data_IF_780511064229
#
_entry.id   IF_780511064229
#
_cell.length_a   1.000
_cell.length_b   1.000
_cell.length_c   1.000
_cell.angle_alpha   90.00
_cell.angle_beta   90.00
_cell.angle_gamma   90.00
#
_symmetry.space_group_name_H-M   'P 1'
#
loop_
_entity.id
_entity.type
_entity.pdbx_description
1 polymer ?
#
# COMPACT_ATOMS: atom_id res chain seq x y z
N UNK A 1 -13.63 37.23 20.86
CA UNK A 1 -12.39 37.12 20.34
C UNK A 1 -12.79 36.02 18.70
N UNK A 2 -13.67 36.68 17.58
CA UNK A 2 -14.51 36.01 16.92
C UNK A 2 -13.08 34.88 15.90
N UNK A 3 -13.88 33.58 16.07
CA UNK A 3 -13.00 32.97 14.80
C UNK A 3 -13.22 33.30 13.00
N UNK A 4 -12.12 33.65 12.78
CA UNK A 4 -11.80 33.88 11.59
C UNK A 4 -11.93 32.59 10.68
N UNK A 5 -13.14 32.13 10.39
CA UNK A 5 -13.39 30.55 9.97
C UNK A 5 -12.90 31.06 8.07
N UNK A 6 -11.83 30.59 7.85
CA UNK A 6 -11.60 30.20 6.78
C UNK A 6 -11.41 30.74 5.83
N UNK A 7 -10.36 30.31 4.86
CA UNK A 7 -9.82 31.08 3.28
C UNK A 7 -11.18 30.92 2.05
N UNK A 8 -11.41 31.70 1.67
CA UNK A 8 -12.19 31.56 -0.05
C UNK A 8 -11.08 30.93 -0.65
N UNK A 9 -11.87 30.34 -1.63
CA UNK A 9 -11.58 28.56 -2.45
C UNK A 9 -10.82 27.30 -2.39
N UNK A 10 -11.79 27.13 -1.60
CA UNK A 10 -11.62 25.15 -1.02
C UNK A 10 -11.73 24.52 -2.48
N UNK A 11 -11.12 24.14 -2.75
CA UNK A 11 -11.36 22.94 -3.84
C UNK A 11 -12.38 21.87 -3.84
N UNK A 12 -13.50 21.64 -3.46
CA UNK A 12 -14.11 20.52 -2.86
C UNK A 12 -13.84 19.36 -3.85
N UNK A 13 -13.40 19.43 -5.18
CA UNK A 13 -13.45 17.89 -5.77
C UNK A 13 -12.03 17.35 -5.16
N UNK A 14 -11.02 18.56 -5.09
CA UNK A 14 -9.70 17.81 -4.22
C UNK A 14 -9.32 17.30 -3.00
N UNK A 15 -10.59 18.23 -2.38
CA UNK A 15 -10.84 17.48 -0.72
C UNK A 15 -11.89 15.70 -0.95
N UNK A 16 -12.31 15.65 -1.73
CA UNK A 16 -13.00 14.27 -2.52
C UNK A 16 -12.11 13.52 -2.58
N UNK A 17 -10.77 13.89 -3.41
CA UNK A 17 -9.78 12.59 -3.91
C UNK A 17 -9.06 12.76 -2.96
N UNK A 18 -8.34 13.74 -1.91
CA UNK A 18 -8.27 13.04 -0.68
C UNK A 18 -8.99 12.35 0.61
N UNK A 19 -10.07 12.41 0.26
CA UNK A 19 -11.33 11.78 0.91
C UNK A 19 -11.49 10.27 0.45
N UNK A 20 -11.32 10.38 -0.69
CA UNK A 20 -11.30 9.27 -2.01
C UNK A 20 -10.14 8.65 -1.46
N UNK A 21 -9.27 8.66 -1.44
CA UNK A 21 -7.89 8.12 -1.14
C UNK A 21 -7.53 7.51 -0.14
N UNK A 22 -8.26 8.65 1.16
CA UNK A 22 -7.85 7.98 2.47
C UNK A 22 -9.10 7.00 2.66
N UNK A 23 -10.00 6.45 2.43
CA UNK A 23 -11.01 5.90 2.13
C UNK A 23 -10.91 4.29 1.47
N UNK A 24 -10.26 4.69 0.75
CA UNK A 24 -9.94 3.56 -0.43
C UNK A 24 -9.47 2.28 -0.20
N UNK A 25 -7.89 2.61 1.06
CA UNK A 25 -7.52 1.08 1.60
C UNK A 25 -8.25 0.92 2.86
N UNK A 26 -9.48 1.12 2.86
CA UNK A 26 -10.40 0.38 4.16
C UNK A 26 -10.98 -0.71 3.65
N UNK A 27 -11.60 -0.55 2.32
CA UNK A 27 -12.68 -1.21 1.83
C UNK A 27 -14.08 -1.95 3.02
N UNK A 28 -14.60 -1.13 3.46
CA UNK A 28 -15.51 -1.18 4.41
C UNK A 28 -16.52 -1.78 3.85
N UNK A 29 -16.99 -1.52 2.44
CA UNK A 29 -17.97 -2.42 1.83
C UNK A 29 -17.77 -2.82 0.65
N UNK A 30 -18.22 -4.08 -0.03
CA UNK A 30 -18.01 -4.45 -1.57
C UNK A 30 -18.86 -3.24 -2.71
N UNK A 31 -19.58 -2.46 -2.15
CA UNK A 31 -20.09 -1.15 -3.17
C UNK A 31 -19.15 -0.13 -2.85
N UNK A 32 -18.38 0.12 -1.63
CA UNK A 32 -17.38 1.67 -1.41
C UNK A 32 -16.93 1.78 -2.94
N UNK A 33 -15.47 0.99 -2.78
CA UNK A 33 -15.12 1.34 -4.23
C UNK A 33 -15.59 2.54 -5.31
N UNK A 34 -16.36 0.85 -5.79
CA UNK A 34 -17.14 1.03 -6.88
C UNK A 34 -18.30 2.49 -6.99
N UNK A 35 -18.97 2.83 -5.91
CA UNK A 35 -19.55 4.07 -5.66
C UNK A 35 -18.88 4.99 -5.71
N UNK A 36 -17.63 5.29 -4.96
CA UNK A 36 -16.95 6.52 -4.84
C UNK A 36 -15.63 6.61 -6.17
N UNK A 37 -15.45 5.77 -6.81
CA UNK A 37 -14.69 5.82 -8.07
C UNK A 37 -15.87 6.32 -9.09
N UNK A 38 -17.53 5.56 -9.50
CA UNK A 38 -18.19 6.56 -10.06
C UNK A 38 -18.59 7.89 -9.85
N UNK A 39 -18.79 8.53 -8.76
CA UNK A 39 -18.62 9.29 -8.27
C UNK A 39 -17.51 10.49 -8.64
N UNK A 40 -16.19 9.92 -8.14
CA UNK A 40 -15.39 10.45 -8.57
C UNK A 40 -14.81 10.93 -10.14
N UNK A 41 -15.42 9.93 -11.10
CA UNK A 41 -15.32 9.85 -12.68
C UNK A 41 -16.48 10.90 -13.33
N UNK A 42 -17.54 10.92 -12.58
CA UNK A 42 -18.76 11.87 -13.52
C UNK A 42 -18.24 13.44 -13.19
N UNK A 43 -17.84 13.22 -11.72
CA UNK A 43 -17.38 14.87 -11.23
C UNK A 43 -15.82 15.20 -11.80
N UNK A 44 -15.51 14.46 -12.06
CA UNK A 44 -13.88 14.59 -12.97
C UNK A 44 -14.41 15.16 -14.60
N UNK A 45 -15.10 14.32 -15.26
CA UNK A 45 -15.78 14.76 -16.50
C UNK A 45 -16.53 16.04 -16.57
N UNK A 46 -17.67 16.78 -15.56
CA UNK A 46 -18.40 17.41 -15.69
C UNK A 46 -17.52 18.76 -15.22
N UNK A 47 -16.28 18.69 -14.11
CA UNK A 47 -15.72 19.90 -13.69
C UNK A 47 -14.85 20.31 -14.90
N UNK A 48 -14.42 19.19 -16.12
CA UNK A 48 -12.90 19.24 -16.74
C UNK A 48 -13.56 19.36 -18.51
N UNK A 49 -14.63 19.26 -18.71
CA UNK A 49 -15.53 19.13 -19.51
C UNK A 49 -15.24 19.69 -21.07
N UNK A 50 -14.63 20.88 -20.65
CA UNK A 50 -14.14 21.42 -22.24
C UNK A 50 -12.60 21.00 -22.60
N UNK A 51 -11.75 20.77 -21.56
CA UNK A 51 -10.15 20.61 -21.73
C UNK A 51 -10.25 18.91 -21.10
N UNK A 52 -10.81 17.91 -20.92
CA UNK A 52 -10.66 16.92 -20.69
C UNK A 52 -10.07 15.83 -21.31
N UNK A 53 -10.09 15.81 -22.50
CA UNK A 53 -9.79 15.10 -23.82
C UNK A 53 -8.39 15.28 -24.05
N UNK A 54 -7.60 16.95 -23.71
CA UNK A 54 -6.49 17.68 -23.68
C UNK A 54 -5.99 17.45 -22.86
N UNK A 55 -6.18 16.87 -21.52
CA UNK A 55 -5.40 16.88 -20.87
C UNK A 55 -5.37 15.44 -20.20
N UNK A 56 -6.49 14.46 -20.78
CA UNK A 56 -6.04 12.48 -20.95
C UNK A 56 -4.71 12.98 -21.92
N UNK A 57 -5.07 13.79 -22.85
CA UNK A 57 -3.64 13.19 -24.23
C UNK A 57 -2.25 13.65 -23.81
N UNK A 58 -2.14 14.91 -22.49
CA UNK A 58 -0.95 15.31 -22.21
C UNK A 58 -0.43 13.72 -20.76
N UNK A 59 -1.62 13.33 -20.06
CA UNK A 59 -1.07 11.99 -19.17
C UNK A 59 -0.66 10.87 -20.00
N UNK A 60 -1.50 10.75 -21.14
CA UNK A 60 -0.85 9.64 -21.92
C UNK A 60 0.03 9.57 -22.62
N UNK A 61 1.00 10.45 -22.29
CA UNK A 61 2.19 10.38 -22.81
C UNK A 61 3.52 10.00 -22.12
N UNK A 62 3.05 10.09 -20.56
CA UNK A 62 3.51 9.87 -18.92
C UNK A 62 4.07 8.16 -19.40
N UNK A 63 5.03 8.47 -19.56
CA UNK A 63 5.81 6.68 -19.42
C UNK A 63 5.66 5.55 -18.56
N UNK A 64 5.33 6.12 -17.12
CA UNK A 64 4.75 5.08 -16.06
C UNK A 64 3.66 4.99 -16.23
N UNK A 65 2.79 5.67 -16.62
CA UNK A 65 1.19 5.24 -16.71
C UNK A 65 1.04 4.76 -18.02
N UNK A 66 1.83 4.68 -19.57
CA UNK A 66 1.83 3.84 -20.39
C UNK A 66 2.12 2.16 -20.07
N UNK A 67 3.33 2.07 -19.29
CA UNK A 67 3.38 0.89 -18.91
C UNK A 67 2.29 0.41 -17.91
N UNK A 68 1.87 1.15 -16.80
CA UNK A 68 0.68 0.78 -15.86
C UNK A 68 -0.82 0.33 -17.14
N UNK A 69 -1.42 0.86 -17.84
CA UNK A 69 -2.07 0.99 -18.86
C UNK A 69 -1.74 -0.82 -19.42
N UNK A 70 -0.30 -0.87 -20.01
CA UNK A 70 -0.07 -1.91 -20.44
C UNK A 70 0.24 -3.15 -19.90
N UNK A 71 0.04 -3.25 -18.76
CA UNK A 71 0.12 -4.04 -17.53
C UNK A 71 -0.72 -4.44 -17.11
N UNK A 72 -2.22 -3.51 -16.91
CA UNK A 72 -3.69 -3.79 -16.96
C UNK A 72 -3.77 -4.62 -17.73
N UNK A 73 -3.59 -4.15 -19.08
CA UNK A 73 -4.36 -4.85 -20.70
C UNK A 73 -3.35 -5.99 -20.72
N UNK A 74 -2.00 -6.34 -20.53
CA UNK A 74 -1.46 -8.01 -20.58
C UNK A 74 -2.42 -8.78 -19.40
N UNK A 75 -2.79 -8.23 -18.39
CA UNK A 75 -3.32 -8.90 -17.11
C UNK A 75 -4.79 -9.03 -17.83
N UNK A 76 -5.61 -9.05 -18.54
CA UNK A 76 -6.87 -9.51 -19.23
C UNK A 76 -6.32 -10.33 -20.70
N UNK A 77 -5.76 -10.05 -21.07
CA UNK A 77 -5.07 -11.07 -22.12
C UNK A 77 -4.73 -12.19 -21.68
N UNK A 78 -3.46 -11.88 -20.71
CA UNK A 78 -3.55 -13.25 -19.60
C UNK A 78 -4.21 -14.35 -19.43
N UNK A 79 -5.72 -13.83 -19.03
CA UNK A 79 -6.94 -14.73 -19.19
C UNK A 79 -7.24 -15.59 -20.12
N UNK A 80 -6.92 -15.42 -21.66
CA UNK A 80 -7.00 -16.23 -22.29
C UNK A 80 -6.47 -17.65 -21.99
N UNK A 81 -5.10 -17.88 -21.70
CA UNK A 81 -4.42 -18.94 -21.32
C UNK A 81 -5.29 -19.87 -19.94
N UNK A 82 -6.46 -18.94 -19.12
CA UNK A 82 -6.91 -19.54 -18.19
C UNK A 82 -8.06 -20.55 -18.32
N UNK A 83 -8.07 -21.81 -17.84
CA UNK A 83 -9.07 -23.08 -17.77
C UNK A 83 -9.64 -22.82 -16.68
N UNK A 84 -11.28 -22.85 -16.28
CA UNK A 84 -11.73 -21.78 -17.46
C UNK A 84 -11.71 -20.27 -17.41
N UNK A 85 -12.16 -20.00 -18.55
CA UNK A 85 -11.46 -18.57 -18.90
C UNK A 85 -12.29 -17.45 -17.49
N UNK A 86 -13.71 -18.01 -17.61
CA UNK A 86 -14.34 -16.89 -16.85
C UNK A 86 -13.98 -16.78 -15.09
N UNK A 87 -13.06 -17.80 -14.63
CA UNK A 87 -12.39 -18.02 -13.76
C UNK A 87 -11.05 -16.92 -13.67
N UNK A 88 -10.61 -16.94 -14.49
CA UNK A 88 -9.05 -15.87 -15.13
C UNK A 88 -9.86 -14.75 -14.93
N UNK A 89 -11.21 -14.38 -15.70
CA UNK A 89 -11.55 -12.99 -15.66
C UNK A 89 -12.10 -12.42 -14.18
N UNK A 90 -12.66 -13.53 -13.43
CA UNK A 90 -13.11 -13.56 -12.17
C UNK A 90 -11.70 -12.58 -11.37
N UNK A 91 -10.79 -13.38 -11.19
CA UNK A 91 -9.67 -13.22 -10.81
C UNK A 91 -9.21 -11.87 -11.18
N UNK A 92 -9.11 -11.48 -12.45
CA UNK A 92 -8.50 -9.88 -12.89
C UNK A 92 -9.31 -9.14 -12.64
N UNK A 93 -10.70 -9.21 -12.76
CA UNK A 93 -11.33 -7.99 -12.17
C UNK A 93 -11.68 -8.14 -10.92
N UNK A 94 -11.07 -8.96 -9.89
CA UNK A 94 -11.23 -8.50 -8.20
C UNK A 94 -10.19 -7.39 -8.08
N UNK A 95 -9.01 -7.63 -8.78
CA UNK A 95 -8.15 -6.43 -8.42
C UNK A 95 -7.93 -5.66 -9.43
N UNK A 96 -8.46 -5.45 -10.96
CA UNK A 96 -7.77 -4.56 -11.73
C UNK A 96 -9.51 -4.32 -12.44
N UNK A 97 -10.38 -3.72 -11.72
CA UNK A 97 -12.06 -3.82 -12.76
C UNK A 97 -11.74 -2.24 -12.59
N UNK A 98 -11.49 -1.41 -11.58
CA UNK A 98 -11.70 0.01 -11.27
C UNK A 98 -10.60 0.73 -11.63
N UNK A 99 -9.05 0.25 -12.36
CA UNK A 99 -8.23 1.12 -12.29
C UNK A 99 -8.19 2.13 -13.16
N UNK A 100 -9.03 1.49 -15.02
CA UNK A 100 -8.74 1.95 -16.02
C UNK A 100 -9.69 3.48 -15.42
N UNK A 101 -10.72 3.73 -14.67
CA UNK A 101 -11.54 4.14 -14.59
C UNK A 101 -11.16 5.73 -13.72
N UNK A 102 -10.52 4.90 -12.75
CA UNK A 102 -9.31 5.63 -11.40
C UNK A 102 -8.56 6.82 -11.93
N UNK A 103 -7.25 5.92 -13.16
CA UNK A 103 -6.02 6.33 -13.29
C UNK A 103 -6.48 7.47 -13.79
N UNK A 104 -7.75 7.69 -14.81
CA UNK A 104 -7.47 9.46 -15.78
C UNK A 104 -7.94 10.21 -14.54
N UNK A 105 -9.15 9.26 -13.64
CA UNK A 105 -9.72 10.66 -12.74
C UNK A 105 -8.96 11.66 -11.90
N UNK A 106 -8.21 10.98 -11.67
CA UNK A 106 -7.23 11.36 -10.62
C UNK A 106 -6.25 12.37 -11.50
N UNK A 107 -5.53 11.63 -12.19
CA UNK A 107 -4.41 12.24 -13.07
C UNK A 107 -4.55 13.41 -13.92
N UNK A 108 -6.15 14.03 -14.63
CA UNK A 108 -6.28 15.16 -15.11
C UNK A 108 -6.63 16.00 -13.49
N UNK A 109 -7.03 15.75 -12.50
CA UNK A 109 -7.51 16.50 -11.74
C UNK A 109 -6.33 16.87 -10.82
N UNK A 110 -5.36 16.37 -10.54
CA UNK A 110 -4.26 16.97 -9.53
C UNK A 110 -3.23 17.18 -10.18
N UNK A 111 -2.78 18.87 -9.39
CA UNK A 111 -1.26 19.23 -10.08
C UNK A 111 -0.43 18.29 -9.48
N UNK A 112 1.02 18.60 -9.51
CA UNK A 112 2.21 18.13 -8.83
C UNK A 112 2.35 17.85 -7.05
N UNK A 113 1.93 19.78 -6.69
CA UNK A 113 1.38 19.69 -5.25
C UNK A 113 0.90 18.87 -4.45
N UNK A 114 -0.42 18.40 -5.00
CA UNK A 114 -1.97 18.47 -4.66
C UNK A 114 -1.40 16.79 -4.55
N UNK A 115 -0.77 16.33 -5.96
CA UNK A 115 -0.12 14.62 -6.12
C UNK A 115 0.45 14.36 -4.24
N UNK A 116 1.21 15.24 -4.21
CA UNK A 116 2.06 14.99 -3.47
C UNK A 116 1.49 14.78 -2.01
N UNK A 117 0.42 15.83 -1.59
CA UNK A 117 -1.01 15.44 -0.66
C UNK A 117 -1.28 14.35 -0.78
N UNK A 118 -1.81 14.02 -2.12
CA UNK A 118 -2.46 12.62 -1.85
C UNK A 118 -1.87 11.68 -1.70
N UNK A 119 -0.45 11.55 -2.35
CA UNK A 119 0.54 10.35 -1.13
C UNK A 119 0.63 10.52 0.30
N UNK A 120 0.78 11.72 0.81
CA UNK A 120 0.87 12.02 2.26
C UNK A 120 -0.35 11.28 2.82
N UNK A 121 -1.38 11.51 2.09
CA UNK A 121 -3.20 10.79 2.73
C UNK A 121 -3.67 9.66 2.87
N UNK A 122 -3.01 9.20 1.54
CA UNK A 122 -2.84 7.76 1.43
C UNK A 122 -1.85 7.00 2.26
N UNK A 123 -0.74 7.38 2.59
CA UNK A 123 0.24 6.80 3.87
C UNK A 123 -0.58 7.06 4.84
N UNK A 124 -1.21 8.23 5.06
CA UNK A 124 -1.89 8.55 6.79
C UNK A 124 -2.93 7.25 6.70
N UNK A 125 -3.60 7.01 5.50
CA UNK A 125 -4.68 6.07 5.79
C UNK A 125 -4.13 4.41 6.18
N UNK A 126 -2.67 4.60 5.59
CA UNK A 126 -2.44 3.22 5.69
C UNK A 126 -1.37 3.15 7.26
N UNK A 127 -1.40 4.31 8.11
CA UNK A 127 -0.57 4.05 9.23
C UNK A 127 -1.86 4.14 9.89
N UNK A 128 -2.90 4.68 9.70
CA UNK A 128 -4.43 4.37 10.69
C UNK A 128 -5.03 2.86 10.68
N UNK A 129 -4.65 1.83 9.24
CA UNK A 129 -4.71 0.85 9.20
C UNK A 129 -3.93 0.04 10.03
N UNK A 130 -2.70 0.43 10.19
CA UNK A 130 -1.85 -0.23 10.86
C UNK A 130 -1.58 0.12 12.41
N UNK A 131 -2.02 1.14 13.27
CA UNK A 131 -2.73 1.94 14.62
C UNK A 131 -4.23 0.22 14.26
N UNK A 132 -5.04 0.64 13.80
CA UNK A 132 -6.46 -0.51 13.96
C UNK A 132 -5.69 -2.02 13.72
N UNK A 133 -4.57 -2.80 13.08
CA UNK A 133 -3.74 -3.68 13.19
C UNK A 133 -3.00 -4.04 14.73
N UNK A 134 -2.66 -3.06 14.97
CA UNK A 134 -2.23 -3.36 16.51
C UNK A 134 -3.28 -3.13 17.08
N UNK A 135 -3.80 -2.28 17.61
CA UNK A 135 -4.91 -2.62 18.18
C UNK A 135 -5.59 -4.32 18.15
N UNK A 136 -6.47 -4.31 17.06
CA UNK A 136 -6.41 -6.07 17.02
C UNK A 136 -5.34 -7.59 17.52
N UNK A 137 -3.93 -6.89 17.40
CA UNK A 137 -3.26 -7.75 18.56
C UNK A 137 -3.16 -7.43 19.93
N UNK A 138 -3.68 -6.45 20.86
CA UNK A 138 -3.42 -5.76 21.75
C UNK A 138 -4.87 -6.52 22.39
N UNK A 139 -5.72 -7.18 21.40
CA UNK A 139 -6.89 -7.31 22.27
C UNK A 139 -7.99 -6.43 22.01
N UNK A 140 -8.04 -5.24 21.85
CA UNK A 140 -9.02 -4.71 21.98
C UNK A 140 -10.03 -4.83 20.82
N UNK A 141 -9.76 -5.44 19.73
CA UNK A 141 -10.68 -5.48 18.59
C UNK A 141 -10.49 -6.90 18.09
N UNK A 142 -12.19 -8.08 18.36
CA UNK A 142 -11.81 -9.18 17.74
C UNK A 142 -13.48 -10.13 17.19
N UNK A 143 -13.30 -10.12 16.21
CA UNK A 143 -14.40 -10.63 15.32
C UNK A 143 -14.09 -12.41 14.79
N UNK A 144 -15.10 -13.18 14.99
CA UNK A 144 -15.30 -14.39 13.71
C UNK A 144 -15.80 -14.65 12.76
N UNK A 145 -16.24 -13.93 12.77
CA UNK A 145 -17.30 -13.39 11.85
C UNK A 145 -16.46 -12.92 10.58
N UNK A 146 -15.50 -12.01 10.87
CA UNK A 146 -14.57 -11.53 9.82
C UNK A 146 -13.59 -12.18 9.44
N UNK A 147 -13.08 -13.14 10.63
CA UNK A 147 -11.80 -13.65 10.81
C UNK A 147 -10.27 -12.93 11.20
N UNK A 148 -10.40 -11.85 11.91
CA UNK A 148 -9.50 -10.72 12.51
C UNK A 148 -9.58 -11.29 14.12
N UNK A 149 -7.84 -11.90 14.51
CA UNK A 149 -7.87 -12.10 15.75
C UNK A 149 -6.42 -11.56 16.34
N UNK A 150 -6.45 -11.66 17.92
CA UNK A 150 -4.71 -11.48 17.74
C UNK A 150 -3.81 -11.75 17.42
N UNK A 151 -4.14 -13.36 17.00
CA UNK A 151 -2.91 -14.21 16.42
C UNK A 151 -2.41 -13.61 14.91
N UNK A 152 -3.71 -13.35 14.19
CA UNK A 152 -3.71 -12.54 12.84
C UNK A 152 -4.26 -11.15 12.93
N UNK A 153 -3.70 -10.15 13.24
CA UNK A 153 -4.10 -9.30 13.26
C UNK A 153 -4.16 -8.30 12.28
N UNK A 154 -4.94 -8.83 10.94
CA UNK A 154 -5.26 -8.02 9.73
C UNK A 154 -6.24 -6.97 9.48
N UNK A 155 -6.97 -6.78 10.92
CA UNK A 155 -7.98 -6.46 10.38
C UNK A 155 -9.05 -7.39 9.05
N UNK A 156 -10.00 -6.79 8.45
CA UNK A 156 -11.56 -7.74 7.90
C UNK A 156 -10.88 -7.32 6.59
N UNK A 157 -9.48 -6.77 6.35
CA UNK A 157 -8.80 -7.27 4.98
C UNK A 157 -7.91 -8.62 5.15
N UNK A 158 -7.94 -9.15 3.92
CA UNK A 158 -6.95 -10.27 3.75
C UNK A 158 -5.24 -9.90 4.42
N UNK A 159 -4.99 -10.35 4.90
CA UNK A 159 -3.03 -10.25 5.30
C UNK A 159 -2.42 -10.17 4.34
N UNK A 160 -2.35 -10.46 3.19
CA UNK A 160 -1.93 -10.14 1.91
C UNK A 160 -1.98 -8.61 1.27
N UNK A 161 -3.21 -7.57 1.54
CA UNK A 161 -3.57 -6.67 1.28
C UNK A 161 -2.64 -5.52 2.26
N UNK A 162 -3.52 -5.95 3.44
CA UNK A 162 -2.90 -5.23 4.94
C UNK A 162 -1.33 -4.91 5.30
N UNK A 163 -0.60 -6.25 4.83
CA UNK A 163 0.61 -5.94 4.84
C UNK A 163 1.10 -5.19 4.16
N UNK A 164 0.92 -5.24 2.98
CA UNK A 164 1.14 -4.66 1.57
C UNK A 164 1.18 -3.04 2.24
N UNK A 165 0.45 -2.52 2.23
CA UNK A 165 0.13 -1.19 3.00
C UNK A 165 1.08 -0.70 4.06
N UNK A 166 1.35 -1.58 5.15
CA UNK A 166 2.17 -1.52 5.84
C UNK A 166 3.74 -1.11 5.61
N UNK A 167 3.87 -2.19 4.76
CA UNK A 167 5.66 -2.16 3.75
C UNK A 167 5.83 -0.53 3.30
N UNK A 168 4.62 -0.02 2.23
CA UNK A 168 4.29 1.03 1.23
C UNK A 168 4.75 2.23 2.78
N UNK A 169 3.82 1.99 3.97
CA UNK A 169 3.78 3.43 4.46
C UNK A 169 5.14 3.67 5.60
N UNK A 170 5.36 2.26 5.66
CA UNK A 170 6.91 1.83 6.46
C UNK A 170 7.89 3.14 5.41
N UNK A 171 8.36 2.50 4.17
CA UNK A 171 9.26 2.75 3.31
C UNK A 171 8.90 4.69 2.78
N UNK A 172 7.76 5.01 2.61
CA UNK A 172 6.80 6.12 1.97
C UNK A 172 7.10 7.25 3.27
N UNK A 173 6.83 6.72 4.50
CA UNK A 173 7.03 7.54 5.69
C UNK A 173 8.44 7.89 6.31
N UNK A 174 8.98 7.22 6.14
CA UNK A 174 10.74 7.30 6.42
C UNK A 174 10.89 8.35 5.52
N UNK A 175 10.76 8.17 3.65
CA UNK A 175 11.02 8.91 2.76
C UNK A 175 10.61 10.40 3.25
N UNK A 176 9.16 10.71 3.59
CA UNK A 176 8.73 11.98 3.84
C UNK A 176 9.61 12.13 5.13
N UNK A 177 9.77 11.60 6.22
CA UNK A 177 10.56 11.94 7.04
C UNK A 177 12.18 12.57 7.08
N UNK A 178 12.56 12.18 6.19
CA UNK A 178 14.00 12.33 5.29
C UNK A 178 13.85 13.81 4.71
N UNK A 179 13.00 14.05 3.82
CA UNK A 179 12.88 15.02 2.71
C UNK A 179 11.88 16.29 3.25
N UNK A 180 11.22 16.17 4.67
CA UNK A 180 10.28 17.30 5.00
C UNK A 180 11.42 17.98 5.75
N UNK A 181 10.76 19.27 5.75
CA UNK A 181 11.47 20.24 6.57
C UNK A 181 10.45 21.09 7.70
N UNK A 182 8.89 20.57 7.80
CA UNK A 182 8.40 20.91 8.54
C UNK A 182 8.46 19.81 9.75
N UNK A 183 8.69 20.36 11.36
CA UNK A 183 8.75 19.44 12.07
C UNK A 183 7.64 18.19 12.43
N UNK A 184 6.30 19.21 12.76
CA UNK A 184 5.15 18.47 12.27
C UNK A 184 4.96 17.33 11.76
N UNK A 185 4.96 17.46 10.22
CA UNK A 185 5.58 16.28 9.52
C UNK A 185 6.35 15.25 9.66
N UNK A 186 7.56 15.74 10.03
CA UNK A 186 8.22 14.74 10.38
C UNK A 186 7.66 14.01 11.39
N UNK A 187 7.21 14.44 12.26
CA UNK A 187 6.81 13.71 13.62
C UNK A 187 5.46 12.65 13.11
N UNK A 188 4.60 13.06 12.30
CA UNK A 188 3.52 12.35 11.70
C UNK A 188 4.04 11.01 11.52
N UNK A 189 4.78 11.13 10.63
CA UNK A 189 5.60 10.42 9.16
C UNK A 189 6.45 9.41 10.25
N UNK A 190 6.81 9.93 10.67
CA UNK A 190 7.97 8.95 11.81
C UNK A 190 6.97 8.16 12.46
N UNK A 191 6.09 8.18 12.99
CA UNK A 191 4.82 7.40 14.01
C UNK A 191 4.16 6.54 12.77
N UNK A 192 4.13 7.50 12.29
CA UNK A 192 3.35 6.34 10.49
C UNK A 192 4.57 5.30 10.87
N UNK A 193 5.69 5.91 10.17
CA UNK A 193 6.37 4.62 9.93
C UNK A 193 6.42 3.20 10.97
N UNK A 194 6.88 3.78 12.53
CA UNK A 194 7.44 3.02 13.72
C UNK A 194 5.71 1.88 13.67
N UNK A 195 4.74 2.80 13.39
CA UNK A 195 3.28 1.85 13.60
C UNK A 195 3.34 0.97 12.62
N UNK A 196 3.77 1.37 11.23
CA UNK A 196 3.75 0.42 10.08
C UNK A 196 4.50 -0.87 10.59
N UNK A 197 6.03 -0.47 10.90
CA UNK A 197 7.23 -1.23 11.07
C UNK A 197 6.32 -2.41 12.14
N UNK A 198 6.06 -1.69 13.30
CA UNK A 198 5.47 -2.96 14.48
C UNK A 198 4.18 -3.81 13.67
N UNK A 199 3.78 -3.41 13.10
CA UNK A 199 2.03 -3.86 12.26
C UNK A 199 2.52 -4.90 11.58
N UNK A 200 3.44 -4.71 10.36
CA UNK A 200 4.20 -5.82 9.42
C UNK A 200 4.72 -6.56 9.81
N UNK A 201 5.29 -6.61 11.02
CA UNK A 201 6.33 -7.76 11.90
C UNK A 201 5.09 -8.89 12.92
N UNK A 202 4.06 -8.16 13.13
CA UNK A 202 3.08 -8.88 14.44
C UNK A 202 1.95 -9.40 12.91
N UNK A 203 1.98 -9.40 11.85
CA UNK A 203 1.50 -9.98 11.15
C UNK A 203 1.51 -11.06 10.17
N UNK A 204 0.84 -11.90 9.92
CA UNK A 204 1.15 -13.04 8.91
C UNK A 204 1.86 -13.25 7.85
N UNK A 205 2.22 -12.46 7.32
CA UNK A 205 2.91 -12.06 5.65
C UNK A 205 4.13 -12.56 5.66
N UNK A 206 4.77 -13.68 5.07
CA UNK A 206 5.63 -13.93 5.32
C UNK A 206 6.22 -13.26 3.90
N UNK A 207 5.67 -12.93 2.92
CA UNK A 207 6.02 -12.35 1.63
C UNK A 207 6.37 -10.81 1.99
N UNK A 208 5.19 -10.14 2.60
CA UNK A 208 5.30 -8.48 2.66
C UNK A 208 7.01 -8.67 3.61
N UNK A 209 7.24 -9.45 4.66
CA UNK A 209 8.32 -9.13 5.61
C UNK A 209 9.32 -9.70 4.58
N UNK A 210 9.58 -10.82 3.93
CA UNK A 210 10.98 -11.11 3.16
C UNK A 210 11.17 -9.41 2.14
N UNK A 211 9.58 -9.27 1.31
CA UNK A 211 10.07 -7.72 0.61
C UNK A 211 10.54 -6.47 1.53
N UNK A 212 10.27 -6.42 2.80
CA UNK A 212 10.80 -5.97 3.24
C UNK A 212 12.22 -5.62 3.71
N UNK A 213 13.05 -7.02 3.50
CA UNK A 213 14.20 -7.25 3.81
C UNK A 213 15.22 -6.66 2.47
N UNK A 214 14.43 -7.49 1.53
CA UNK A 214 14.93 -6.73 0.37
C UNK A 214 15.02 -5.66 -0.09
N UNK A 215 13.46 -4.48 -0.04
CA UNK A 215 13.56 -3.61 -0.05
C UNK A 215 14.50 -2.51 0.52
N UNK A 216 14.70 -2.94 2.05
CA UNK A 216 15.73 -2.59 2.98
C UNK A 216 17.06 -2.51 2.27
N UNK A 217 17.64 -3.74 1.81
CA UNK A 217 18.72 -4.11 1.18
C UNK A 217 19.60 -3.38 0.02
N UNK A 218 18.34 -3.10 -0.67
CA UNK A 218 18.22 -2.42 -2.32
C UNK A 218 18.70 -0.68 -1.82
N UNK A 219 17.96 -0.36 -0.68
CA UNK A 219 18.04 0.68 -0.85
C UNK A 219 19.40 1.37 0.01
N UNK A 220 20.08 0.29 0.98
CA UNK A 220 21.24 -0.01 1.56
C UNK A 220 22.27 0.67 0.13
N UNK A 221 22.42 -0.69 -0.17
CA UNK A 221 23.37 -0.72 -1.16
C UNK A 221 23.25 0.83 -2.26
N UNK A 222 22.07 1.27 -2.48
CA UNK A 222 21.74 2.55 -3.13
C UNK A 222 22.67 3.82 -2.47
N UNK A 223 22.54 3.63 -1.28
CA UNK A 223 22.99 4.90 -0.10
C UNK A 223 24.35 4.70 0.10
N UNK A 224 24.61 3.48 0.29
CA UNK A 224 26.34 2.90 0.41
C UNK A 224 26.92 3.24 -1.41
N UNK A 225 26.84 3.42 -2.46
CA UNK A 225 27.07 3.73 -2.95
C UNK A 225 27.72 5.29 -3.65
N UNK A 226 26.44 6.39 -2.90
CA UNK A 226 26.70 7.44 -3.24
C UNK A 226 27.67 7.88 -1.72
N UNK A 227 27.84 7.35 -0.58
CA UNK A 227 28.21 7.57 0.49
C UNK A 227 29.18 5.80 0.74
N UNK A 228 30.49 5.95 0.06
CA UNK A 228 30.96 4.48 0.14
C UNK A 228 31.54 4.23 1.81
N UNK A 229 31.00 3.51 2.42
CA UNK A 229 30.76 3.10 3.75
C UNK A 229 30.77 3.93 4.93
N UNK A 230 29.54 4.69 4.50
CA UNK A 230 28.49 5.70 5.99
C UNK A 230 28.27 4.26 6.92
N UNK A 231 29.35 4.50 7.46
CA UNK A 231 28.78 3.65 9.09
C UNK A 231 27.65 3.91 9.43
N UNK A 232 27.15 4.74 9.75
CA UNK A 232 25.31 4.96 10.09
C UNK A 232 24.54 4.80 9.53
N UNK A 233 24.86 4.12 8.31
CA UNK A 233 23.56 4.10 7.39
C UNK A 233 23.79 2.35 7.31
N UNK A 234 25.09 1.68 7.69
CA UNK A 234 25.59 0.51 7.97
C UNK A 234 25.24 0.06 9.65
N UNK A 235 24.79 0.36 10.66
CA UNK A 235 24.24 0.26 11.80
C UNK A 235 22.91 0.78 12.04
N UNK A 236 22.59 1.65 10.97
CA UNK A 236 20.88 1.41 10.98
C UNK A 236 20.31 0.38 10.19
N UNK A 237 21.02 -0.20 9.62
CA UNK A 237 20.49 -1.17 8.80
C UNK A 237 20.14 -2.42 9.86
N UNK A 238 21.57 -2.79 10.06
CA UNK A 238 21.90 -3.50 11.76
C UNK A 238 20.71 -3.72 12.59
N UNK A 239 20.87 -2.27 12.78
CA UNK A 239 19.27 -2.29 13.98
C UNK A 239 18.22 -2.51 13.50
N UNK A 240 17.76 -2.10 12.18
CA UNK A 240 16.71 -2.28 11.41
C UNK A 240 16.44 -3.80 11.01
N UNK A 241 17.27 -4.24 10.87
CA UNK A 241 17.17 -6.13 10.84
C UNK A 241 17.24 -6.62 12.19
N UNK A 242 18.18 -6.00 12.84
CA UNK A 242 17.86 -7.32 13.99
C UNK A 242 16.70 -7.11 15.07
N UNK A 243 16.10 -5.89 14.45
CA UNK A 243 14.60 -5.83 15.28
C UNK A 243 13.41 -6.03 15.00
N UNK A 244 13.68 -6.64 13.71
CA UNK A 244 12.58 -7.00 12.62
C UNK A 244 12.72 -8.82 13.02
N UNK A 245 14.28 -9.34 12.85
CA UNK A 245 14.06 -10.55 13.19
C UNK A 245 13.98 -10.91 14.37
N UNK A 246 14.27 -10.02 15.49
CA UNK A 246 13.72 -10.24 16.64
C UNK A 246 12.21 -10.59 17.26
N UNK A 247 11.65 -9.32 16.04
CA UNK A 247 10.21 -9.32 16.67
C UNK A 247 9.53 -10.12 15.81
N UNK A 248 9.73 -10.99 14.79
CA UNK A 248 9.59 -12.18 14.07
C UNK A 248 9.51 -13.19 14.65
N UNK A 249 10.69 -13.53 15.68
CA UNK A 249 11.00 -14.83 16.80
C UNK A 249 9.99 -14.21 17.68
N UNK A 250 10.16 -13.22 18.75
CA UNK A 250 9.23 -13.05 19.90
C UNK A 250 7.94 -13.05 19.47
N UNK A 251 7.18 -13.26 18.51
CA UNK A 251 6.14 -13.43 18.03
C UNK A 251 5.46 -14.91 17.11
N UNK A 252 6.13 -15.66 17.38
CA UNK A 252 6.19 -16.92 17.15
C UNK A 252 5.94 -17.43 15.39
N UNK A 253 6.42 -16.52 14.60
CA UNK A 253 6.08 -16.37 13.26
C UNK A 253 7.75 -16.51 12.20
N UNK A 254 8.65 -16.93 13.24
CA UNK A 254 10.20 -17.54 12.67
C UNK A 254 9.67 -18.85 12.05
N UNK A 255 9.18 -19.75 12.63
CA UNK A 255 9.43 -21.58 12.50
C UNK A 255 8.14 -21.49 10.64
N UNK A 256 7.38 -20.48 10.22
CA UNK A 256 7.02 -20.44 9.18
C UNK A 256 7.41 -20.33 7.98
N UNK A 257 9.02 -19.37 8.13
CA UNK A 257 10.17 -19.56 7.24
C UNK A 257 10.74 -21.22 7.07
N UNK A 258 11.16 -21.45 8.29
CA UNK A 258 11.40 -23.00 8.30
C UNK A 258 10.66 -23.68 7.16
N UNK A 259 9.74 -23.90 7.98
CA UNK A 259 8.48 -24.86 7.09
C UNK A 259 8.06 -24.27 5.44
N UNK A 260 8.01 -22.95 5.20
CA UNK A 260 8.69 -23.05 3.66
C UNK A 260 9.93 -23.25 3.12
N UNK A 261 10.59 -23.46 3.59
CA UNK A 261 12.13 -24.09 3.09
C UNK A 261 12.19 -25.06 2.87
N UNK A 262 11.17 -25.91 3.92
CA UNK A 262 11.25 -27.25 4.06
C UNK A 262 10.42 -27.76 2.81
N UNK A 263 9.14 -27.15 2.95
CA UNK A 263 8.04 -27.43 1.68
C UNK A 263 9.01 -26.96 0.17
N UNK A 264 9.95 -25.81 0.29
CA UNK A 264 10.28 -25.52 -1.53
C UNK A 264 11.51 -26.83 -1.47
N UNK A 265 12.41 -27.49 -0.29
CA UNK A 265 12.93 -28.74 -0.90
C UNK A 265 12.33 -29.86 -0.96
N UNK A 266 11.52 -30.31 -0.55
CA UNK A 266 10.37 -31.25 -0.48
C UNK A 266 10.02 -31.05 -2.38
N UNK A 267 10.12 -30.18 -2.94
CA UNK A 267 9.11 -29.66 -4.10
C UNK A 267 10.09 -30.11 -4.72
N UNK A 268 11.17 -29.39 -4.73
CA UNK A 268 12.46 -29.93 -5.78
C UNK A 268 13.32 -31.21 -5.65
N UNK A 269 13.10 -32.13 -4.18
CA UNK A 269 13.72 -33.06 -4.43
C UNK A 269 12.69 -34.61 -4.75
N UNK A 270 11.53 -34.01 -4.29
CA UNK A 270 10.39 -35.36 -4.43
C UNK A 270 9.02 -34.82 -5.53
N UNK A 271 9.34 -33.66 -6.28
CA UNK A 271 8.19 -33.26 -6.79
C UNK A 271 7.03 -33.52 -6.65
N UNK A 272 7.10 -33.22 -4.61
CA UNK A 272 5.73 -33.35 -4.14
C UNK A 272 5.58 -31.77 -3.93
N UNK A 273 4.11 -30.99 -4.48
CA UNK A 273 3.18 -30.05 -4.72
C UNK A 273 2.52 -30.24 -3.54
N UNK A 274 2.97 -30.27 -2.46
CA UNK A 274 1.83 -29.39 -1.07
C UNK A 274 1.76 -28.76 -1.15
N UNK A 275 0.18 -27.79 -1.09
CA UNK A 275 -0.41 -26.45 -1.36
C UNK A 275 0.47 -25.94 -0.03
N UNK A 276 0.93 -24.59 -0.21
CA UNK A 276 1.23 -23.67 1.05
C UNK A 276 0.37 -23.89 2.08
N UNK A 277 0.86 -24.21 4.07
CA UNK A 277 0.36 -23.92 4.94
C UNK A 277 0.50 -22.74 5.30
#
# INVERSE_FOLDING_TARGET
MPLKLYNKNVNWFNLYIYFYLFVTPWHFSKSQLSVLTTILLIWSIVKYKDIYLEKLKKVGSFLPMVFLLIFIVYSYVSTLWSEPISQGLEHVNTFYKYYFLIIPAILISMNKEESVIGIKVLVLSFGCYALYSILIYLGFFNSSEYGFQPENPTGHLRYLIATQYMLIAFFLGSFFVYFSHIKKEKILFLIIAILSFFALFINNSRTSQLAFFIILLILTVLILRKYIFNFKAIVLFLIISFSSIYFLYKNDKFDRFVIAYNETKKVLENNTYSGSV
#
